data_IF_362814502627
#
_entry.id   IF_362814502627
#
_cell.length_a   1.000
_cell.length_b   1.000
_cell.length_c   1.000
_cell.angle_alpha   90.00
_cell.angle_beta   90.00
_cell.angle_gamma   90.00
#
_symmetry.space_group_name_H-M   'P 1'
#
loop_
_entity.id
_entity.type
_entity.pdbx_description
1 polymer ?
#
# COMPACT_ATOMS: atom_id res chain seq x y z
N UNK A 1 -10.35 -51.24 9.67
CA UNK A 1 -9.90 -50.05 9.94
C UNK A 1 -10.20 -48.71 9.82
N UNK A 2 -10.88 -47.50 10.58
CA UNK A 2 -11.47 -46.53 10.44
C UNK A 2 -11.30 -45.87 8.73
N UNK A 3 -11.54 -45.23 7.91
CA UNK A 3 -11.39 -44.45 6.93
C UNK A 3 -11.39 -43.31 7.15
N UNK A 4 -10.01 -42.54 7.31
CA UNK A 4 -9.75 -41.43 7.91
C UNK A 4 -9.72 -40.30 6.86
N UNK A 5 -11.11 -39.23 7.03
CA UNK A 5 -10.84 -38.39 6.05
C UNK A 5 -10.71 -37.25 6.97
N UNK A 6 -9.01 -36.38 5.99
CA UNK A 6 -8.74 -35.29 6.10
C UNK A 6 -9.60 -34.33 5.51
N UNK A 7 -10.12 -33.13 6.28
CA UNK A 7 -10.51 -31.66 5.42
C UNK A 7 -9.83 -31.09 5.40
N UNK A 8 -9.43 -30.68 3.92
CA UNK A 8 -8.40 -29.66 3.83
C UNK A 8 -9.28 -28.49 4.31
N UNK A 9 -8.29 -27.96 5.72
CA UNK A 9 -8.79 -26.79 6.10
C UNK A 9 -8.71 -25.65 4.66
N UNK A 10 -9.22 -24.70 4.52
CA UNK A 10 -8.59 -23.93 3.72
C UNK A 10 -7.29 -23.49 3.93
N UNK A 11 -6.64 -23.16 3.33
CA UNK A 11 -5.19 -22.73 3.13
C UNK A 11 -5.09 -21.09 3.63
N UNK A 12 -5.27 -20.33 5.08
CA UNK A 12 -5.22 -19.42 4.81
C UNK A 12 -3.65 -19.18 4.12
N UNK A 13 -3.89 -18.12 3.13
CA UNK A 13 -2.74 -17.54 2.38
C UNK A 13 -2.10 -17.00 3.24
N UNK A 14 -0.86 -17.50 3.91
CA UNK A 14 0.01 -16.59 4.65
C UNK A 14 1.02 -15.73 3.21
N UNK A 15 0.62 -14.59 4.28
CA UNK A 15 1.01 -13.04 3.44
C UNK A 15 2.78 -13.79 2.83
N UNK A 16 3.23 -13.71 1.64
CA UNK A 16 4.28 -13.90 1.19
C UNK A 16 5.04 -12.38 1.27
N UNK A 17 4.56 -11.21 1.48
CA UNK A 17 5.39 -10.21 2.05
C UNK A 17 5.94 -10.30 3.27
N UNK A 18 6.70 -9.89 4.10
CA UNK A 18 7.15 -9.13 5.23
C UNK A 18 6.59 -7.74 5.60
N UNK A 19 6.65 -7.84 7.05
CA UNK A 19 5.62 -6.09 7.92
C UNK A 19 6.50 -5.18 6.89
N UNK A 20 8.22 -5.34 7.28
CA UNK A 20 9.07 -4.69 6.79
C UNK A 20 8.99 -4.11 5.26
N UNK A 21 8.61 -5.42 4.41
CA UNK A 21 8.51 -5.46 2.78
C UNK A 21 7.19 -4.68 2.07
N UNK A 22 6.16 -4.64 3.52
CA UNK A 22 4.94 -3.87 3.14
C UNK A 22 5.24 -2.60 3.34
N UNK A 23 5.76 -1.76 4.23
CA UNK A 23 5.78 -1.04 4.90
C UNK A 23 7.00 0.33 3.85
N UNK A 24 7.61 -0.50 3.37
CA UNK A 24 9.22 -0.16 2.57
C UNK A 24 8.05 0.27 1.39
N UNK A 25 7.52 -0.89 0.36
CA UNK A 25 6.78 -0.64 -0.86
C UNK A 25 5.99 0.74 -0.27
N UNK A 26 5.14 1.17 0.55
CA UNK A 26 4.24 2.18 0.98
C UNK A 26 5.11 3.25 1.25
N UNK A 27 6.00 3.41 1.64
CA UNK A 27 7.20 4.64 1.53
C UNK A 27 7.87 4.64 0.23
N UNK A 28 8.21 3.71 -0.55
CA UNK A 28 8.00 4.17 -1.79
C UNK A 28 7.83 4.86 -2.74
N UNK A 29 6.45 4.40 -2.52
CA UNK A 29 5.01 4.54 -3.32
C UNK A 29 5.15 6.28 -3.30
N UNK A 30 5.09 6.73 -2.26
CA UNK A 30 5.12 8.52 -2.05
C UNK A 30 6.46 9.14 -3.01
N UNK A 31 7.89 8.26 -2.60
CA UNK A 31 8.64 8.93 -3.85
C UNK A 31 8.13 8.81 -4.99
N UNK A 32 8.10 7.39 -5.57
CA UNK A 32 7.60 7.03 -7.16
C UNK A 32 6.66 8.28 -7.53
N UNK A 33 5.51 8.34 -6.69
CA UNK A 33 5.01 9.08 -6.86
C UNK A 33 5.23 10.56 -6.97
N UNK A 34 6.13 11.32 -6.21
CA UNK A 34 6.65 12.07 -6.83
C UNK A 34 7.93 12.65 -7.58
N UNK A 35 8.18 11.28 -8.26
CA UNK A 35 9.20 11.54 -9.66
C UNK A 35 8.23 11.81 -10.66
N UNK A 36 7.29 10.68 -10.83
CA UNK A 36 6.27 11.57 -11.65
C UNK A 36 5.02 12.09 -11.98
N UNK A 37 5.00 12.70 -10.42
CA UNK A 37 4.51 13.99 -10.37
C UNK A 37 5.58 14.96 -11.59
N UNK A 38 7.13 14.90 -11.43
CA UNK A 38 7.86 16.29 -11.74
C UNK A 38 8.17 15.44 -13.58
N UNK A 39 7.65 14.25 -13.91
CA UNK A 39 8.06 13.94 -15.35
C UNK A 39 6.66 14.04 -16.30
N UNK A 40 5.71 14.31 -15.70
CA UNK A 40 4.36 14.63 -16.71
C UNK A 40 4.32 16.38 -17.46
N UNK A 41 3.84 16.01 -18.24
CA UNK A 41 3.63 17.24 -19.09
C UNK A 41 1.80 17.70 -19.04
N UNK A 42 1.04 16.62 -18.31
CA UNK A 42 -0.66 17.29 -17.90
C UNK A 42 -0.25 17.97 -16.71
N UNK A 43 -1.27 18.67 -17.12
CA UNK A 43 -1.35 20.02 -15.29
C UNK A 43 -2.11 19.36 -14.80
N UNK A 44 -3.08 18.18 -15.25
CA UNK A 44 -3.97 17.72 -14.36
C UNK A 44 -3.51 16.21 -13.94
N UNK A 45 -2.94 15.72 -14.16
CA UNK A 45 -1.88 14.62 -14.03
C UNK A 45 -1.19 14.70 -12.69
N UNK A 46 -0.52 16.19 -13.22
CA UNK A 46 0.46 16.68 -11.73
C UNK A 46 0.03 16.88 -10.83
N UNK A 47 -0.98 18.05 -10.83
CA UNK A 47 -1.74 18.37 -9.31
C UNK A 47 -2.60 17.10 -8.87
N UNK A 48 -3.05 15.99 -10.01
CA UNK A 48 -3.14 14.55 -9.31
C UNK A 48 -2.57 13.92 -8.09
N UNK A 49 -1.11 14.01 -8.84
CA UNK A 49 0.21 13.17 -8.48
C UNK A 49 0.39 14.10 -7.18
N UNK A 50 0.19 15.23 -7.19
CA UNK A 50 1.10 16.29 -6.32
C UNK A 50 -0.21 15.76 -4.77
N UNK A 51 -1.18 15.77 -4.41
CA UNK A 51 -2.01 15.13 -3.77
C UNK A 51 -2.07 13.84 -3.48
N UNK A 52 -1.31 12.99 -4.30
CA UNK A 52 -0.99 11.58 -4.07
C UNK A 52 -0.21 11.62 -2.83
N UNK A 53 1.47 12.40 -3.57
CA UNK A 53 2.61 11.97 -3.24
C UNK A 53 2.78 12.85 -1.54
N UNK A 54 1.92 13.82 -1.76
CA UNK A 54 2.12 14.64 -0.21
C UNK A 54 1.37 13.91 1.04
N UNK A 55 0.03 13.36 0.48
CA UNK A 55 -0.55 12.66 1.52
C UNK A 55 -0.23 11.27 2.07
N UNK A 56 0.30 10.69 1.03
CA UNK A 56 0.65 9.54 1.41
C UNK A 56 1.62 9.43 2.41
N UNK A 57 2.87 10.14 3.08
CA UNK A 57 3.78 9.46 3.96
C UNK A 57 3.00 9.76 5.11
N UNK A 58 1.93 10.54 5.44
CA UNK A 58 1.44 10.57 6.83
C UNK A 58 0.80 9.61 7.06
N UNK A 59 -0.41 9.10 6.29
CA UNK A 59 -1.17 8.04 6.37
C UNK A 59 -0.75 6.63 6.53
N UNK A 60 0.79 6.38 5.88
CA UNK A 60 1.56 5.57 6.10
C UNK A 60 2.50 5.50 7.20
N UNK A 61 3.00 6.64 7.67
CA UNK A 61 3.44 7.08 9.16
C UNK A 61 2.57 6.41 10.17
N UNK A 62 1.41 6.79 9.86
CA UNK A 62 -0.03 6.74 10.94
C UNK A 62 -0.24 4.87 10.89
N UNK A 63 -0.27 3.87 9.89
CA UNK A 63 -0.52 3.02 9.64
C UNK A 63 0.99 2.19 10.73
N UNK A 64 1.70 2.80 10.62
CA UNK A 64 3.55 2.06 11.43
C UNK A 64 3.46 2.16 12.10
N UNK A 65 3.35 3.31 13.01
CA UNK A 65 3.43 3.88 14.24
C UNK A 65 2.21 3.10 15.01
N UNK A 66 0.35 3.40 14.65
CA UNK A 66 -0.05 2.39 15.22
C UNK A 66 0.02 0.73 15.30
N UNK A 67 0.78 -0.01 14.08
CA UNK A 67 1.14 -1.05 14.10
C UNK A 67 2.72 -1.50 15.31
N UNK A 68 3.66 -0.56 15.51
CA UNK A 68 4.54 -0.67 15.91
C UNK A 68 3.76 -0.68 17.66
N UNK A 69 3.04 0.40 18.05
CA UNK A 69 2.42 0.52 19.53
C UNK A 69 1.26 -0.87 19.21
N UNK A 70 0.89 -1.48 18.80
CA UNK A 70 -0.54 -2.58 18.96
C UNK A 70 0.70 -3.74 19.13
N UNK A 71 1.78 -4.03 18.35
CA UNK A 71 2.32 -4.89 18.48
C UNK A 71 3.64 -4.97 19.54
N UNK A 72 3.96 -3.92 19.45
CA UNK A 72 4.93 -3.84 21.11
C UNK A 72 6.56 -4.22 19.97
N UNK A 73 6.54 -3.43 18.80
CA UNK A 73 7.26 -4.09 17.82
C UNK A 73 8.41 -2.92 17.01
N UNK A 74 9.55 -2.93 16.64
CA UNK A 74 10.26 -2.05 15.71
C UNK A 74 10.27 -2.95 14.64
N UNK A 75 10.02 -2.33 13.25
CA UNK A 75 9.85 -2.63 12.52
C UNK A 75 11.52 -2.55 11.62
N UNK A 76 11.73 -3.66 10.71
CA UNK A 76 13.30 -3.95 10.22
C UNK A 76 12.69 -3.72 8.49
N UNK A 77 13.73 -3.08 7.76
CA UNK A 77 13.37 -2.85 6.39
C UNK A 77 13.88 -3.58 5.60
N UNK A 78 13.55 -4.06 4.46
CA UNK A 78 14.72 -4.36 3.31
C UNK A 78 15.86 -3.38 2.97
N UNK A 79 16.66 -3.47 2.30
CA UNK A 79 17.57 -2.30 1.96
C UNK A 79 17.64 -2.51 0.26
N UNK A 80 16.28 -2.44 -0.36
CA UNK A 80 16.30 -2.81 -1.84
C UNK A 80 15.05 -1.46 -1.75
N UNK A 81 14.84 -0.73 -3.56
CA UNK A 81 14.45 -0.15 -4.07
C UNK A 81 13.70 -0.17 -4.99
N UNK A 82 12.62 0.29 -5.32
CA UNK A 82 11.75 0.10 -6.55
C UNK A 82 11.32 1.12 -7.37
N UNK A 83 11.85 1.04 -8.57
CA UNK A 83 11.58 2.26 -9.29
C UNK A 83 10.01 2.59 -9.45
N UNK A 84 9.51 3.45 -10.12
CA UNK A 84 8.28 3.52 -10.31
C UNK A 84 8.18 3.01 -11.75
N UNK A 85 6.51 2.62 -11.51
CA UNK A 85 5.96 2.27 -13.17
C UNK A 85 5.64 3.40 -13.91
N UNK A 86 5.36 2.95 -15.41
CA UNK A 86 5.65 4.00 -16.48
C UNK A 86 5.13 5.35 -16.05
N UNK A 87 4.12 5.38 -15.42
CA UNK A 87 2.95 6.20 -15.44
C UNK A 87 2.35 6.11 -14.25
N UNK A 88 2.00 7.85 -14.22
CA UNK A 88 1.01 7.85 -12.95
C UNK A 88 0.07 6.23 -12.07
N UNK A 89 -0.81 6.50 -13.60
CA UNK A 89 -2.05 5.58 -13.05
C UNK A 89 -1.79 4.34 -12.58
N UNK A 90 -0.98 3.90 -13.80
CA UNK A 90 0.02 2.36 -13.56
C UNK A 90 0.57 2.54 -11.78
N UNK A 91 1.52 3.33 -11.33
CA UNK A 91 1.78 3.48 -10.08
C UNK A 91 0.83 3.11 -9.05
N UNK A 92 -0.29 4.28 -9.44
CA UNK A 92 -0.98 3.89 -8.42
C UNK A 92 -2.28 3.16 -7.76
N UNK A 93 -2.36 2.06 -9.53
CA UNK A 93 -3.14 1.14 -9.62
C UNK A 93 -2.15 -0.23 -9.05
N UNK A 94 -1.28 -0.22 -9.13
CA UNK A 94 -0.04 -1.18 -8.68
C UNK A 94 0.21 -1.00 -6.87
N UNK A 95 0.56 0.08 -6.87
CA UNK A 95 0.26 0.44 -4.79
C UNK A 95 -0.96 -0.12 -4.33
N UNK A 96 -2.15 0.13 -5.11
CA UNK A 96 -3.52 0.09 -4.59
C UNK A 96 -3.50 -1.42 -4.42
N UNK A 97 -3.73 -2.44 -5.62
CA UNK A 97 -3.42 -3.48 -5.62
C UNK A 97 -2.27 -4.28 -4.89
N UNK A 98 -0.96 -3.83 -4.32
CA UNK A 98 -0.77 -4.58 -3.21
C UNK A 98 -1.12 -4.45 -2.02
N UNK A 99 -1.70 -3.04 -2.04
CA UNK A 99 -2.37 -2.69 -0.73
C UNK A 99 -3.96 -3.84 -0.25
N UNK A 100 -4.45 -3.80 -1.16
CA UNK A 100 -5.47 -4.79 -1.27
C UNK A 100 -5.38 -6.52 -1.13
N UNK A 101 -4.11 -6.87 -1.61
CA UNK A 101 -3.78 -8.18 -1.25
C UNK A 101 -2.87 -8.94 -0.27
N UNK A 102 -2.46 -7.78 0.36
CA UNK A 102 -1.03 -7.79 1.70
C UNK A 102 -1.71 -7.14 2.76
N UNK A 103 -2.53 -6.43 2.87
CA UNK A 103 -3.11 -5.98 4.25
C UNK A 103 -3.50 -6.98 5.68
N UNK A 104 -3.62 -8.37 5.05
CA UNK A 104 -3.90 -8.96 6.28
C UNK A 104 -2.40 -9.13 6.49
N UNK A 105 -1.08 -8.67 6.12
CA UNK A 105 -0.10 -8.47 6.85
C UNK A 105 0.24 -7.73 8.30
N UNK A 106 -0.60 -6.25 8.08
CA UNK A 106 -0.62 -5.77 9.66
C UNK A 106 -1.77 -6.16 10.70
N UNK A 107 -2.34 -7.23 10.36
CA UNK A 107 -2.95 -7.96 11.43
C UNK A 107 -4.46 -7.84 11.38
N UNK A 108 -5.15 -7.85 12.54
CA UNK A 108 -6.74 -7.71 12.62
C UNK A 108 -7.32 -6.64 13.59
N UNK A 109 -6.40 -5.49 13.89
CA UNK A 109 -6.39 -4.79 15.10
C UNK A 109 -6.85 -3.73 14.06
N UNK A 110 -8.02 -3.48 14.29
CA UNK A 110 -9.43 -2.52 13.51
C UNK A 110 -9.34 -1.09 13.60
N UNK A 111 -7.83 -0.26 14.86
CA UNK A 111 -7.61 1.02 14.11
C UNK A 111 -6.61 0.88 13.33
N UNK A 112 -5.59 0.01 13.27
CA UNK A 112 -4.65 -0.29 11.43
C UNK A 112 -5.70 -0.35 10.60
N UNK A 113 -6.76 -1.37 10.71
CA UNK A 113 -7.33 -1.55 9.14
C UNK A 113 -7.80 -0.60 8.95
N UNK A 114 -8.51 0.40 9.81
CA UNK A 114 -8.76 1.97 9.70
C UNK A 114 -8.21 2.61 8.96
N UNK A 115 -6.83 2.62 9.21
CA UNK A 115 -5.85 3.64 8.62
C UNK A 115 -5.47 3.30 7.64
N UNK A 116 -5.38 1.79 7.15
CA UNK A 116 -5.02 1.04 5.64
C UNK A 116 -6.37 1.31 5.21
N UNK A 117 -7.46 1.59 5.06
CA UNK A 117 -8.95 2.44 4.78
C UNK A 117 -9.13 3.56 4.16
N UNK A 118 -8.29 4.61 5.47
CA UNK A 118 -7.72 5.94 4.69
C UNK A 118 -6.76 6.10 3.67
N UNK A 119 -6.00 5.26 3.62
CA UNK A 119 -5.19 5.21 2.67
C UNK A 119 -5.60 4.65 0.91
N UNK A 120 -6.45 3.72 1.57
CA UNK A 120 -7.14 3.17 0.57
C UNK A 120 -7.81 4.06 -0.54
N UNK A 121 -8.50 5.42 0.38
CA UNK A 121 -9.24 6.14 0.08
C UNK A 121 -8.36 7.48 -1.35
N UNK A 122 -7.41 7.58 -0.18
CA UNK A 122 -6.70 8.12 -1.48
C UNK A 122 -5.91 7.70 -2.57
N UNK A 123 -6.12 6.47 -2.42
CA UNK A 123 -5.56 5.76 -4.00
C UNK A 123 -6.80 5.64 -4.83
N UNK A 124 -7.58 5.37 -4.54
CA UNK A 124 -9.37 5.18 -5.02
C UNK A 124 -9.15 6.94 -5.58
N UNK A 125 -10.06 8.16 -4.85
CA UNK A 125 -9.76 9.14 -5.12
C UNK A 125 -8.70 9.83 -6.46
N UNK A 126 -7.39 9.06 -6.15
CA UNK A 126 -6.42 9.23 -7.03
C UNK A 126 -6.56 8.81 -8.36
N UNK A 127 -6.85 7.59 -8.24
CA UNK A 127 -6.79 7.21 -9.50
C UNK A 127 -8.01 7.24 -10.32
N UNK A 128 -9.53 7.60 -9.72
CA UNK A 128 -10.11 8.75 -10.40
C UNK A 128 -10.32 9.41 -11.04
N UNK A 129 -8.91 10.54 -10.53
CA UNK A 129 -8.72 11.77 -11.54
C UNK A 129 -7.81 11.28 -12.21
N UNK A 130 -7.17 10.58 -12.07
CA UNK A 130 -6.11 10.05 -13.13
C UNK A 130 -6.64 9.49 -14.46
N UNK A 131 -8.09 8.68 -14.07
CA UNK A 131 -8.88 7.77 -15.00
C UNK A 131 -9.94 8.79 -16.13
N UNK A 132 -10.51 9.48 -15.04
CA UNK A 132 -11.25 10.81 -15.82
C UNK A 132 -11.31 12.29 -15.81
N UNK A 133 -10.60 12.74 -14.91
CA UNK A 133 -10.11 14.26 -14.95
C UNK A 133 -8.53 14.45 -15.39
N UNK A 134 -7.60 13.79 -15.70
CA UNK A 134 -6.43 13.76 -16.55
C UNK A 134 -6.55 14.13 -18.04
#
# INVERSE_FOLDING_TARGET
>A
MKKVYSIKEAQLEIPTVTIGEFFLKLLHASTNGHILHLQTKSYSEHKALQKYYEGLPDLVDSIIEEWQGAYQKIVEYPATYEAPNPDGLTEVMAVRDFLVKNRAVVGDYTSIQNSVDNLMSLLDSTIYKLTFLD
#
